data_IF_847297875443
#
_entry.id   IF_847297875443
#
_cell.length_a   1.000
_cell.length_b   1.000
_cell.length_c   1.000
_cell.angle_alpha   90.00
_cell.angle_beta   90.00
_cell.angle_gamma   90.00
#
_symmetry.space_group_name_H-M   'P 1'
#
loop_
_entity.id
_entity.type
_entity.pdbx_description
1 polymer ?
#
# COMPACT_ATOMS: atom_id res chain seq x y z
N UNK A 1 8.97 2.89 -8.07
CA UNK A 1 7.49 2.78 -8.52
C UNK A 1 6.63 3.98 -7.40
N UNK A 2 6.41 4.83 -8.02
CA UNK A 2 5.83 5.46 -7.57
C UNK A 2 4.11 5.55 -7.14
N UNK A 3 3.59 5.89 -6.00
CA UNK A 3 2.59 5.78 -5.52
C UNK A 3 1.59 6.90 -6.50
N UNK A 4 0.42 7.50 -6.84
CA UNK A 4 0.05 8.33 -7.25
C UNK A 4 -1.18 8.22 -6.21
N UNK A 5 -0.59 9.78 -5.28
CA UNK A 5 -1.58 9.93 -4.34
C UNK A 5 -1.94 11.28 -4.48
N UNK A 6 -3.23 11.84 -4.50
CA UNK A 6 -3.89 12.56 -4.63
C UNK A 6 -4.94 13.16 -3.52
N UNK A 7 -5.17 14.47 -3.21
CA UNK A 7 -5.93 14.52 -2.36
C UNK A 7 -5.54 14.74 -0.77
N UNK A 8 -4.65 14.46 -0.42
CA UNK A 8 -3.74 14.37 0.74
C UNK A 8 -4.95 15.61 1.51
N UNK A 9 -5.40 15.08 2.93
CA UNK A 9 -5.86 15.60 4.02
C UNK A 9 -5.82 15.04 5.59
N UNK A 10 -5.37 16.44 6.21
CA UNK A 10 -5.89 15.82 7.74
C UNK A 10 -6.54 16.68 8.50
N UNK A 11 -6.62 16.03 9.53
CA UNK A 11 -8.22 16.75 10.25
C UNK A 11 -7.92 15.89 11.99
N UNK A 12 -8.30 17.11 12.74
CA UNK A 12 -7.87 17.26 14.05
C UNK A 12 -9.24 17.55 14.76
N UNK A 13 -9.37 16.81 15.66
CA UNK A 13 -10.66 17.14 16.11
C UNK A 13 -10.59 16.70 17.63
N UNK A 14 -10.78 18.53 18.25
CA UNK A 14 -9.85 18.53 19.63
C UNK A 14 -10.88 17.73 20.22
N UNK A 15 -11.99 17.67 20.38
CA UNK A 15 -12.92 17.63 21.40
C UNK A 15 -12.86 15.90 21.76
N UNK A 16 -12.77 15.32 20.58
CA UNK A 16 -12.46 13.76 20.90
C UNK A 16 -11.44 13.26 21.07
N UNK A 17 -10.41 14.04 20.30
CA UNK A 17 -9.03 13.70 20.50
C UNK A 17 -8.31 12.49 19.08
N UNK A 18 -9.25 13.04 17.92
CA UNK A 18 -9.43 12.07 16.69
C UNK A 18 -8.74 12.79 15.77
N UNK A 19 -7.52 11.90 15.38
CA UNK A 19 -7.24 12.72 14.03
C UNK A 19 -7.14 11.55 13.14
N UNK A 20 -7.46 12.34 11.52
CA UNK A 20 -7.84 11.84 10.43
C UNK A 20 -6.82 12.31 9.75
N UNK A 21 -5.93 11.12 8.91
CA UNK A 21 -5.28 11.11 7.35
C UNK A 21 -5.75 10.57 6.32
N UNK A 22 -6.40 11.41 5.25
CA UNK A 22 -6.82 10.84 4.13
C UNK A 22 -6.75 11.23 2.99
N UNK A 23 -6.32 10.57 2.22
CA UNK A 23 -6.14 10.68 0.23
C UNK A 23 -6.67 9.94 -0.62
N UNK A 24 -6.72 9.98 -2.08
CA UNK A 24 -7.01 9.74 -3.12
C UNK A 24 -5.71 8.84 -3.88
N UNK A 25 -6.17 7.22 -4.14
CA UNK A 25 -5.01 6.68 -4.80
C UNK A 25 -5.81 5.73 -5.52
N UNK A 26 -5.33 6.13 -6.64
CA UNK A 26 -6.05 5.34 -7.98
C UNK A 26 -7.53 5.48 -7.64
N UNK A 27 -8.02 6.56 -7.69
CA UNK A 27 -9.39 7.44 -7.71
C UNK A 27 -10.18 6.41 -6.13
N UNK A 28 -9.49 6.29 -5.64
CA UNK A 28 -10.34 5.65 -4.38
C UNK A 28 -9.57 6.13 -2.84
N UNK A 29 -10.49 6.38 -1.91
CA UNK A 29 -10.00 7.60 -1.32
C UNK A 29 -9.98 6.50 -0.09
N UNK A 30 -8.60 6.51 0.58
CA UNK A 30 -8.16 5.72 1.99
C UNK A 30 -8.15 7.09 3.08
N UNK A 31 -8.28 6.10 3.80
CA UNK A 31 -8.35 7.09 5.52
C UNK A 31 -7.54 6.32 6.58
N UNK A 32 -6.79 7.00 6.99
CA UNK A 32 -6.22 6.54 8.50
C UNK A 32 -6.98 7.26 9.51
N UNK A 33 -7.18 6.33 10.89
CA UNK A 33 -7.49 7.15 11.92
C UNK A 33 -7.29 6.93 13.41
N UNK A 34 -6.60 7.75 14.48
CA UNK A 34 -5.93 7.72 15.52
C UNK A 34 -7.12 8.02 16.26
N UNK A 35 -7.46 7.32 17.22
CA UNK A 35 -8.40 7.81 18.40
C UNK A 35 -7.51 7.84 19.43
N UNK A 36 -7.92 8.71 20.25
CA UNK A 36 -7.17 9.30 21.69
C UNK A 36 -7.98 8.34 22.71
N UNK A 37 -7.41 7.42 23.39
CA UNK A 37 -8.59 6.50 24.54
C UNK A 37 -8.80 7.56 25.69
N UNK A 38 -10.43 7.83 25.99
CA UNK A 38 -10.44 8.02 27.25
C UNK A 38 -9.71 8.48 28.07
N UNK A 39 -9.19 7.31 28.28
CA UNK A 39 -8.52 7.50 29.67
C UNK A 39 -7.09 8.21 29.49
N UNK A 40 -6.67 8.41 28.15
CA UNK A 40 -5.17 9.28 28.15
C UNK A 40 -5.69 10.69 27.56
N UNK A 41 -6.94 11.16 27.71
CA UNK A 41 -7.01 12.23 27.38
C UNK A 41 -6.28 13.44 27.95
N UNK A 42 -6.12 13.65 28.80
CA UNK A 42 -4.92 14.37 29.41
C UNK A 42 -3.73 15.05 28.69
N UNK A 43 -3.48 12.94 28.23
CA UNK A 43 -1.90 13.25 27.06
C UNK A 43 -2.39 13.87 25.66
N UNK A 44 -3.27 14.27 25.53
CA UNK A 44 -3.82 14.35 23.91
C UNK A 44 -2.82 15.32 23.11
N UNK A 45 -2.04 14.75 22.26
CA UNK A 45 -1.61 15.27 21.17
C UNK A 45 -1.48 15.36 19.97
N UNK A 46 -2.24 16.88 19.30
CA UNK A 46 -2.35 16.80 18.11
C UNK A 46 -1.72 16.07 16.93
N UNK A 47 -0.41 16.46 17.43
CA UNK A 47 1.14 15.98 16.05
C UNK A 47 0.91 14.44 16.31
N UNK A 48 0.93 14.11 17.60
CA UNK A 48 0.78 12.43 18.49
C UNK A 48 -0.08 11.47 17.26
N UNK A 49 -0.92 11.88 17.56
CA UNK A 49 -2.49 11.72 16.87
C UNK A 49 -2.32 11.96 15.24
N UNK A 50 -1.76 12.67 14.41
CA UNK A 50 -1.39 12.69 13.04
C UNK A 50 -0.89 11.99 12.63
N UNK A 51 0.31 11.46 13.16
CA UNK A 51 1.25 10.77 13.00
C UNK A 51 0.80 9.11 12.89
N UNK A 52 0.25 9.24 13.80
CA UNK A 52 -0.02 7.85 13.64
C UNK A 52 -1.41 7.46 12.88
N UNK A 53 -2.15 8.97 12.76
CA UNK A 53 -2.98 8.60 11.74
C UNK A 53 -2.57 8.21 9.57
N UNK A 54 -1.40 9.17 9.85
CA UNK A 54 -0.62 8.77 8.59
C UNK A 54 0.05 7.58 8.69
N UNK A 55 0.53 7.30 9.71
CA UNK A 55 1.18 6.00 9.84
C UNK A 55 0.01 4.68 9.63
N UNK A 56 -0.56 4.57 9.78
CA UNK A 56 -1.96 3.85 9.18
C UNK A 56 -2.66 4.25 7.74
N UNK A 57 -2.98 5.11 7.90
CA UNK A 57 -2.74 5.14 6.05
C UNK A 57 -1.83 4.98 5.55
N UNK A 58 -0.46 5.06 5.73
CA UNK A 58 0.33 4.60 4.83
C UNK A 58 0.48 3.27 4.34
N UNK A 59 -0.19 2.38 5.84
CA UNK A 59 0.04 0.78 6.00
C UNK A 59 -0.82 0.59 4.99
N UNK A 60 -2.01 0.45 4.96
CA UNK A 60 -3.24 0.78 4.04
C UNK A 60 -3.10 0.75 2.38
N UNK A 61 -1.93 1.91 2.28
CA UNK A 61 -1.57 1.97 0.86
C UNK A 61 -0.78 1.04 0.00
N UNK A 62 0.62 0.77 1.52
CA UNK A 62 1.34 -0.46 1.17
C UNK A 62 0.53 -1.99 0.88
N UNK A 63 -0.16 -1.98 1.52
CA UNK A 63 -1.41 -3.30 1.50
C UNK A 63 -1.60 -3.33 0.01
N UNK A 64 -2.30 -1.97 -0.50
CA UNK A 64 -2.94 -1.92 -1.79
C UNK A 64 -2.29 -2.25 -2.67
N UNK A 65 -1.05 -1.34 -2.94
CA UNK A 65 0.20 -1.45 -3.95
C UNK A 65 1.14 -2.68 -3.81
N UNK A 66 0.88 -3.43 -2.73
CA UNK A 66 1.61 -5.02 -2.57
C UNK A 66 0.37 -5.93 -3.16
N UNK A 67 -1.01 -5.82 -3.33
CA UNK A 67 -1.78 -6.77 -4.01
C UNK A 67 -1.63 -6.41 -5.44
N UNK A 68 -1.59 -5.23 -6.04
CA UNK A 68 -1.17 -4.85 -7.08
C UNK A 68 -0.11 -5.61 -7.79
N UNK A 69 1.01 -5.61 -7.07
CA UNK A 69 2.14 -6.13 -7.91
C UNK A 69 2.38 -7.22 -7.79
N UNK A 70 1.65 -8.47 -6.50
CA UNK A 70 1.20 -9.63 -6.96
C UNK A 70 0.35 -9.92 -7.75
N UNK A 71 -0.53 -9.22 -8.41
CA UNK A 71 -1.51 -9.63 -9.74
C UNK A 71 -0.35 -9.23 -10.42
N UNK A 72 0.14 -8.12 -10.97
CA UNK A 72 1.21 -7.84 -12.27
C UNK A 72 1.94 -9.51 -12.23
N UNK A 73 2.99 -9.83 -11.24
CA UNK A 73 3.91 -10.96 -10.86
C UNK A 73 3.35 -11.99 -11.46
N UNK A 74 2.06 -12.32 -11.54
CA UNK A 74 1.21 -13.58 -11.61
C UNK A 74 0.70 -13.58 -13.08
N UNK A 75 0.45 -12.35 -13.89
CA UNK A 75 0.21 -12.12 -15.45
C UNK A 75 1.42 -12.33 -15.99
N UNK A 76 2.75 -11.82 -15.64
CA UNK A 76 3.92 -11.98 -15.86
C UNK A 76 4.28 -13.39 -16.31
N UNK A 77 4.54 -14.03 -15.11
CA UNK A 77 4.73 -15.43 -15.56
C UNK A 77 3.74 -16.08 -16.08
N UNK A 78 2.34 -16.08 -16.33
CA UNK A 78 1.28 -16.77 -16.94
C UNK A 78 2.02 -16.42 -18.63
N UNK A 79 2.43 -15.24 -18.43
CA UNK A 79 2.74 -14.77 -20.36
C UNK A 79 3.48 -15.46 -20.84
N UNK A 80 4.81 -15.55 -19.34
CA UNK A 80 6.34 -16.18 -19.48
C UNK A 80 6.12 -17.48 -20.12
N UNK A 81 4.96 -18.23 -19.62
CA UNK A 81 4.88 -20.08 -19.20
C UNK A 81 4.29 -19.82 -20.97
N UNK A 82 3.37 -18.91 -21.57
CA UNK A 82 2.90 -19.53 -22.56
C UNK A 82 3.71 -19.07 -23.68
N UNK A 83 5.06 -18.29 -23.58
CA UNK A 83 5.89 -17.90 -24.95
C UNK A 83 6.28 -18.85 -25.02
N UNK A 84 6.99 -19.49 -23.86
CA UNK A 84 7.93 -20.60 -24.01
C UNK A 84 7.65 -22.07 -24.26
N UNK A 85 5.92 -21.82 -24.31
CA UNK A 85 5.76 -23.17 -24.53
C UNK A 85 5.64 -22.99 -26.38
N UNK A 86 4.90 -22.30 -26.46
CA UNK A 86 3.99 -21.99 -27.71
C UNK A 86 5.67 -21.86 -28.74
N UNK A 87 6.58 -21.37 -28.19
CA UNK A 87 8.08 -21.42 -29.63
C UNK A 87 8.85 -22.68 -29.37
N UNK A 88 8.33 -23.54 -28.59
CA UNK A 88 8.89 -24.23 -28.43
C UNK A 88 10.50 -24.58 -28.00
N UNK A 89 10.51 -23.52 -26.86
CA UNK A 89 12.02 -23.07 -26.31
C UNK A 89 12.41 -24.28 -25.20
N UNK A 90 13.62 -24.51 -25.72
CA UNK A 90 14.20 -25.40 -24.76
C UNK A 90 14.92 -24.47 -23.55
N UNK A 91 13.60 -24.52 -22.56
CA UNK A 91 14.22 -23.93 -21.53
C UNK A 91 15.25 -24.10 -20.20
N UNK A 92 15.41 -25.40 -20.68
CA UNK A 92 16.01 -26.34 -19.23
C UNK A 92 17.44 -25.78 -19.35
N UNK A 93 17.57 -25.83 -20.80
CA UNK A 93 19.19 -25.57 -21.31
C UNK A 93 19.71 -24.34 -20.60
N UNK A 94 19.21 -23.21 -20.80
CA UNK A 94 19.86 -22.14 -20.05
C UNK A 94 19.06 -20.95 -19.65
N UNK A 95 17.73 -21.44 -19.45
CA UNK A 95 17.20 -20.11 -19.13
C UNK A 95 16.68 -20.51 -17.40
N UNK A 96 17.34 -21.55 -17.07
CA UNK A 96 16.74 -21.98 -15.55
C UNK A 96 18.13 -21.27 -14.74
N UNK A 97 18.86 -20.90 -15.35
CA UNK A 97 20.57 -20.27 -14.97
C UNK A 97 19.76 -18.74 -15.00
N UNK A 98 19.27 -18.40 -15.44
CA UNK A 98 18.86 -16.82 -15.46
C UNK A 98 17.77 -16.59 -14.90
N UNK A 99 16.83 -17.46 -14.54
CA UNK A 99 16.23 -17.47 -13.16
C UNK A 99 16.36 -17.60 -11.93
N UNK A 100 16.74 -18.29 -11.39
CA UNK A 100 17.81 -18.77 -10.54
C UNK A 100 18.19 -17.13 -9.79
N UNK A 101 18.36 -16.44 -10.25
CA UNK A 101 19.04 -14.90 -9.35
C UNK A 101 17.84 -14.83 -8.33
#
# INVERSE_FOLDING_TARGET
MELKIKNVKYEWDPDTGTATCSCDYNNIKYTGIAHCHPEDQDMMNENTGMSIAEWRLQIQLLRVHREEVKTELKTLKQLYYSMTQSKNFNYNSYETKTLRR
#
